data_IF_242610106804
#
_entry.id   IF_242610106804
#
_cell.length_a   1.000
_cell.length_b   1.000
_cell.length_c   1.000
_cell.angle_alpha   90.00
_cell.angle_beta   90.00
_cell.angle_gamma   90.00
#
_symmetry.space_group_name_H-M   'P 1'
#
loop_
_entity.id
_entity.type
_entity.pdbx_description
1 polymer ?
#
# COMPACT_ATOMS: atom_id res chain seq x y z
N UNK A 1 -4.55 -8.93 36.38
CA UNK A 1 -3.66 -8.77 35.25
C UNK A 1 -3.90 -7.61 33.82
N UNK A 2 -4.06 -6.82 33.64
CA UNK A 2 -4.29 -6.05 32.30
C UNK A 2 -3.49 -6.02 31.62
N UNK A 3 -3.42 -6.70 30.75
CA UNK A 3 -2.64 -7.19 29.37
C UNK A 3 -3.80 -5.77 28.52
N UNK A 4 -2.85 -4.78 27.95
CA UNK A 4 -3.02 -4.10 26.64
C UNK A 4 -2.51 -4.82 25.70
N UNK A 5 -3.49 -5.68 25.60
CA UNK A 5 -3.26 -5.91 23.83
C UNK A 5 -4.18 -4.66 23.05
N UNK A 6 -2.94 -3.53 22.33
CA UNK A 6 -2.94 -2.47 21.62
C UNK A 6 -3.11 -4.13 20.56
N UNK A 7 -4.44 -4.05 19.91
CA UNK A 7 -4.66 -4.80 18.91
C UNK A 7 -4.43 -3.50 17.94
N UNK A 8 -3.81 -3.82 16.91
CA UNK A 8 -3.18 -3.23 15.77
C UNK A 8 -4.19 -3.00 15.34
N UNK A 9 -4.95 -1.37 15.24
CA UNK A 9 -5.69 -0.89 15.00
C UNK A 9 -6.18 -1.32 13.43
N UNK A 10 -5.78 -2.44 12.65
CA UNK A 10 -6.72 -2.44 11.52
C UNK A 10 -7.91 -2.31 11.20
N UNK A 11 -8.30 -0.44 11.21
CA UNK A 11 -9.09 -0.27 10.36
C UNK A 11 -8.98 -0.77 8.73
N UNK A 12 -9.32 -2.18 8.55
CA UNK A 12 -9.86 -1.89 7.51
C UNK A 12 -10.50 -0.63 6.91
N UNK A 13 -10.02 0.14 6.14
CA UNK A 13 -10.42 1.24 5.66
C UNK A 13 -10.82 0.76 4.69
N UNK A 14 -12.43 0.43 4.99
CA UNK A 14 -13.06 0.54 3.24
C UNK A 14 -13.11 1.35 2.16
N UNK A 15 -12.27 1.18 1.48
CA UNK A 15 -11.81 1.88 0.34
C UNK A 15 -13.19 2.21 -0.45
N UNK A 16 -13.68 3.44 0.55
CA UNK A 16 -14.98 3.98 -0.35
C UNK A 16 -14.79 4.95 -1.40
N UNK A 17 -13.40 4.95 -1.82
CA UNK A 17 -12.77 5.72 -3.20
C UNK A 17 -12.29 4.92 -4.02
N UNK A 18 -12.72 4.65 -5.38
CA UNK A 18 -12.76 3.79 -5.98
C UNK A 18 -11.13 4.31 -6.69
N UNK A 19 -10.94 5.26 -6.79
CA UNK A 19 -9.61 5.36 -6.94
C UNK A 19 -8.16 5.02 -6.17
N UNK A 20 -8.53 4.75 -4.93
CA UNK A 20 -7.78 4.18 -4.00
C UNK A 20 -7.64 2.40 -4.29
N UNK A 21 -8.69 1.94 -3.89
CA UNK A 21 -8.78 0.88 -4.91
C UNK A 21 -8.26 0.09 -5.76
N UNK A 22 -8.26 1.22 -7.29
CA UNK A 22 -7.07 1.10 -8.35
C UNK A 22 -6.15 1.22 -7.96
N UNK A 23 -5.08 2.14 -7.08
CA UNK A 23 -4.45 2.43 -6.78
C UNK A 23 -3.26 1.52 -6.70
N UNK A 24 -3.98 0.43 -5.17
CA UNK A 24 -3.74 -0.41 -5.07
C UNK A 24 -3.74 -1.89 -5.64
N UNK A 25 -4.58 -2.25 -6.49
CA UNK A 25 -4.68 -3.00 -7.46
C UNK A 25 -3.63 -3.10 -8.85
N UNK A 26 -3.29 -1.74 -9.35
CA UNK A 26 -2.12 -1.62 -10.30
C UNK A 26 -1.00 -2.23 -9.64
N UNK A 27 -0.76 -1.88 -8.58
CA UNK A 27 0.52 -2.54 -7.56
C UNK A 27 0.11 -4.33 -7.12
N UNK A 28 -1.01 -4.48 -6.78
CA UNK A 28 -0.98 -6.24 -6.30
C UNK A 28 -0.79 -6.55 -8.23
N UNK A 29 -0.62 -6.10 -8.97
CA UNK A 29 -1.01 -6.73 -10.69
C UNK A 29 0.55 -6.43 -11.04
N UNK A 30 1.04 -5.74 -10.95
CA UNK A 30 2.44 -5.73 -11.16
C UNK A 30 3.20 -4.62 -9.48
N UNK A 31 3.98 -5.51 -8.44
CA UNK A 31 4.25 -4.49 -7.74
C UNK A 31 5.86 -3.80 -8.20
N UNK A 32 6.15 -3.90 -9.36
CA UNK A 32 7.41 -3.11 -9.70
C UNK A 32 7.34 -2.05 -10.32
N UNK A 33 6.01 -1.83 -11.00
CA UNK A 33 5.61 -0.25 -10.70
C UNK A 33 6.32 0.92 -9.90
N UNK A 34 6.23 1.68 -10.64
CA UNK A 34 6.54 3.05 -10.31
C UNK A 34 5.69 3.91 -9.70
N UNK A 35 5.64 4.77 -8.02
CA UNK A 35 4.62 5.60 -8.35
C UNK A 35 4.03 6.52 -9.34
N UNK A 36 4.52 6.60 -9.75
CA UNK A 36 5.15 8.12 -11.39
C UNK A 36 4.02 7.42 -12.10
N UNK A 37 4.16 5.71 -12.67
CA UNK A 37 3.52 5.21 -13.78
C UNK A 37 2.23 4.94 -13.11
N UNK A 38 1.86 4.40 -12.19
CA UNK A 38 0.72 4.42 -11.13
C UNK A 38 -0.25 5.93 -11.69
N UNK A 39 0.62 6.76 -10.92
CA UNK A 39 -0.12 8.08 -11.40
C UNK A 39 -0.64 8.38 -12.27
N UNK A 40 0.29 8.08 -13.56
CA UNK A 40 -0.07 8.49 -14.81
C UNK A 40 -1.30 7.85 -15.39
N UNK A 41 -1.31 6.88 -15.24
CA UNK A 41 -1.92 5.21 -16.03
C UNK A 41 -3.50 5.43 -15.00
N UNK A 42 -3.62 6.04 -13.44
CA UNK A 42 -4.58 6.31 -13.49
C UNK A 42 -5.44 7.94 -13.29
N UNK A 43 -4.28 8.51 -13.57
CA UNK A 43 -4.84 10.59 -13.59
C UNK A 43 -5.10 11.10 -12.20
N UNK A 44 -4.19 10.59 -11.28
CA UNK A 44 -4.21 10.91 -10.05
C UNK A 44 -2.79 11.58 -9.85
N UNK A 45 -3.11 12.70 -9.04
CA UNK A 45 -1.55 13.22 -8.41
C UNK A 45 -0.54 11.86 -7.82
N UNK A 46 0.47 12.14 -8.03
CA UNK A 46 1.63 11.41 -7.79
C UNK A 46 1.86 11.11 -5.68
N UNK A 47 1.12 12.33 -5.02
CA UNK A 47 1.05 12.24 -3.95
C UNK A 47 0.21 11.39 -3.42
N UNK A 48 -1.42 11.52 -4.23
CA UNK A 48 -2.55 10.63 -3.80
C UNK A 48 -1.89 8.96 -3.61
N UNK A 49 -0.97 8.74 -4.50
CA UNK A 49 -0.95 7.20 -4.71
C UNK A 49 0.14 6.85 -3.67
N UNK A 50 1.60 7.64 -3.24
CA UNK A 50 1.82 7.20 -2.15
C UNK A 50 1.31 7.37 -1.09
N UNK A 51 0.66 8.43 -0.82
CA UNK A 51 -0.40 8.82 0.35
C UNK A 51 -1.36 7.23 0.99
N UNK A 52 -1.62 6.97 -0.12
CA UNK A 52 -3.21 5.21 -0.60
C UNK A 52 -1.70 4.34 0.29
N UNK A 53 -0.47 4.27 -0.73
CA UNK A 53 0.58 3.47 -0.25
C UNK A 53 0.78 3.32 1.28
N UNK A 54 1.14 4.45 1.88
CA UNK A 54 1.82 4.63 3.13
C UNK A 54 0.17 4.23 4.20
N UNK A 55 -0.97 4.75 3.76
CA UNK A 55 -1.83 4.49 4.47
C UNK A 55 -2.33 2.78 4.66
N UNK A 56 -2.04 2.42 4.32
CA UNK A 56 -1.47 0.69 3.72
C UNK A 56 -0.52 -0.25 3.68
N UNK A 57 -0.03 0.30 4.37
CA UNK A 57 1.58 -0.32 5.15
C UNK A 57 2.73 -0.61 3.67
N UNK A 58 2.37 -0.52 2.59
CA UNK A 58 2.57 -1.05 1.32
C UNK A 58 3.48 0.46 1.29
N UNK A 59 5.01 -0.10 1.66
CA UNK A 59 6.46 0.86 1.45
C UNK A 59 6.62 0.93 0.04
N UNK A 60 6.45 1.16 -0.81
CA UNK A 60 6.52 1.05 -2.47
C UNK A 60 8.57 1.79 -2.21
N UNK A 61 9.62 1.61 -1.65
CA UNK A 61 10.86 2.06 -2.00
C UNK A 61 11.34 0.73 -2.44
N UNK A 62 11.30 -0.42 -2.51
CA UNK A 62 11.66 -1.83 -3.39
C UNK A 62 11.04 -2.99 -2.81
N UNK A 63 10.63 -3.54 -3.92
CA UNK A 63 10.32 -5.14 -4.13
C UNK A 63 11.82 -5.48 -4.33
N UNK A 64 12.40 -5.30 -3.40
CA UNK A 64 13.46 -6.51 -2.86
C UNK A 64 12.48 -7.62 -2.33
N UNK A 65 12.83 -8.92 -3.20
CA UNK A 65 12.09 -9.85 -2.53
C UNK A 65 12.92 -10.10 -1.45
N UNK A 66 12.47 -9.61 -0.15
CA UNK A 66 13.42 -10.66 0.97
C UNK A 66 13.52 -12.30 0.96
N UNK A 67 14.87 -12.12 0.20
CA UNK A 67 14.97 -13.52 0.05
C UNK A 67 15.00 -14.38 1.62
N UNK A 68 13.86 -15.01 1.61
CA UNK A 68 14.19 -16.35 2.65
C UNK A 68 15.83 -16.37 3.70
N UNK A 69 15.69 -15.91 4.96
CA UNK A 69 16.21 -16.65 5.67
C UNK A 69 15.91 -16.38 6.90
N UNK A 70 14.88 -17.54 7.40
CA UNK A 70 15.48 -18.79 8.01
C UNK A 70 16.28 -18.04 9.18
N UNK A 71 15.71 -18.11 10.21
CA UNK A 71 16.19 -18.56 11.83
C UNK A 71 14.79 -19.38 12.52
#
# INVERSE_FOLDING_TARGET
>A
MSQYFREPRKHARQYNDPEEENILEAFDQDATRSIRNVAAMLGVRIWKVWSVLHANGRHAFHYTLAQGLEE
#
